data_IF_601011143707
#
_entry.id   IF_601011143707
#
_cell.length_a   1.000
_cell.length_b   1.000
_cell.length_c   1.000
_cell.angle_alpha   90.00
_cell.angle_beta   90.00
_cell.angle_gamma   90.00
#
_symmetry.space_group_name_H-M   'P 1'
#
loop_
_entity.id
_entity.type
_entity.pdbx_description
1 polymer ?
#
# COMPACT_ATOMS: atom_id res chain seq x y z
N UNK A 1 -5.97 -12.23 -8.50
CA UNK A 1 -4.84 -11.33 -9.30
C UNK A 1 -4.08 -10.54 -8.26
N UNK A 2 -2.27 -10.08 -8.43
CA UNK A 2 -1.58 -9.44 -7.35
C UNK A 2 -1.83 -7.84 -8.11
N UNK A 3 -1.56 -7.23 -7.01
CA UNK A 3 -1.44 -5.52 -7.11
C UNK A 3 -0.22 -4.94 -6.80
N UNK A 4 0.33 -4.05 -7.17
CA UNK A 4 1.53 -3.43 -6.74
C UNK A 4 1.33 -2.09 -7.33
N UNK A 5 2.83 -1.48 -6.11
CA UNK A 5 2.61 0.25 -6.55
C UNK A 5 4.11 0.21 -7.82
N UNK A 6 3.34 1.14 -9.20
CA UNK A 6 4.61 1.09 -9.74
C UNK A 6 5.95 1.74 -9.38
N UNK A 7 5.76 3.32 -8.56
CA UNK A 7 6.80 3.78 -7.59
C UNK A 7 7.10 3.12 -6.56
N UNK A 8 8.08 3.68 -5.77
CA UNK A 8 8.93 3.29 -4.44
C UNK A 8 7.95 4.23 -3.59
N UNK A 9 7.77 4.21 -2.70
CA UNK A 9 6.99 4.62 -1.59
C UNK A 9 8.15 4.95 -0.55
N UNK A 10 8.06 5.78 0.08
CA UNK A 10 8.74 6.28 1.54
C UNK A 10 8.35 5.61 2.48
N UNK A 11 8.84 5.21 3.27
CA UNK A 11 8.39 4.38 4.58
C UNK A 11 9.40 4.59 5.77
N UNK A 12 9.34 5.83 6.50
CA UNK A 12 10.29 6.35 8.04
C UNK A 12 11.47 6.41 7.02
N UNK A 13 12.27 5.94 6.89
CA UNK A 13 13.76 6.26 6.22
C UNK A 13 14.08 5.67 5.55
N UNK A 14 13.19 4.44 5.32
CA UNK A 14 13.28 3.31 3.98
C UNK A 14 12.47 3.94 2.87
N UNK A 15 12.94 3.48 1.65
CA UNK A 15 11.99 3.06 0.63
C UNK A 15 11.44 1.94 0.45
N UNK A 16 10.09 2.17 -0.01
CA UNK A 16 9.69 0.38 -0.30
C UNK A 16 8.94 0.49 -1.42
N UNK A 17 8.46 -1.02 -2.35
CA UNK A 17 7.77 -1.01 -3.25
C UNK A 17 6.16 -2.00 -2.26
N UNK A 18 5.17 -1.45 -2.55
CA UNK A 18 4.14 -2.28 -1.72
C UNK A 18 3.47 -3.15 -3.16
N UNK A 19 2.87 -4.02 -2.45
CA UNK A 19 2.22 -5.34 -3.67
C UNK A 19 1.20 -5.99 -2.37
N UNK A 20 -0.46 -6.08 -2.99
CA UNK A 20 -1.12 -6.95 -2.44
C UNK A 20 -1.44 -8.37 -3.11
N UNK A 21 -1.52 -9.50 -2.58
CA UNK A 21 -1.35 -10.72 -2.87
C UNK A 21 -2.18 -11.31 -2.35
N UNK A 22 -3.22 -12.16 -3.14
CA UNK A 22 -4.45 -12.49 -2.54
C UNK A 22 -4.32 -14.05 -2.05
N UNK A 23 -4.56 -13.95 -0.40
CA UNK A 23 -4.49 -15.11 0.10
C UNK A 23 -4.30 -16.27 -0.56
N UNK A 24 -3.96 -17.36 0.03
CA UNK A 24 -3.99 -19.16 -0.09
C UNK A 24 -5.25 -19.57 -0.42
N UNK A 25 -6.14 -18.95 1.05
CA UNK A 25 -7.35 -19.25 1.10
C UNK A 25 -8.83 -18.86 -0.13
N UNK A 26 -8.25 -17.62 -0.83
CA UNK A 26 -9.19 -17.39 -1.56
C UNK A 26 -9.03 -18.03 -3.29
N UNK A 27 -10.29 -18.51 -3.71
CA UNK A 27 -10.11 -19.45 -4.86
C UNK A 27 -9.93 -18.76 -6.29
N UNK A 28 -8.27 -19.20 -6.98
CA UNK A 28 -8.04 -18.89 -8.08
C UNK A 28 -9.32 -18.10 -9.05
N UNK A 29 -8.90 -16.62 -9.28
CA UNK A 29 -10.22 -16.25 -10.84
C UNK A 29 -10.20 -17.72 -11.72
N UNK A 30 -11.43 -17.95 -12.04
CA UNK A 30 -11.95 -18.28 -13.02
C UNK A 30 -11.67 -17.74 -14.30
N UNK A 31 -10.82 -18.22 -15.52
CA UNK A 31 -10.85 -17.46 -16.52
C UNK A 31 -12.68 -17.35 -17.42
N UNK A 32 -13.15 -16.54 -17.63
CA UNK A 32 -14.27 -16.24 -18.08
C UNK A 32 -14.54 -16.69 -19.02
N UNK A 33 -16.04 -17.78 -19.11
CA UNK A 33 -16.17 -17.77 -20.79
C UNK A 33 -16.46 -17.01 -22.15
N UNK A 34 -16.45 -15.86 -21.53
CA UNK A 34 -17.24 -14.76 -22.66
C UNK A 34 -17.01 -13.38 -22.22
N UNK A 35 -16.92 -12.48 -23.12
CA UNK A 35 -16.41 -11.12 -23.34
C UNK A 35 -17.51 -10.29 -22.98
N UNK A 36 -18.52 -10.27 -21.75
CA UNK A 36 -18.62 -9.54 -20.77
C UNK A 36 -18.33 -8.14 -20.07
N UNK A 37 -19.38 -6.87 -20.93
CA UNK A 37 -18.89 -6.10 -20.65
C UNK A 37 -18.78 -5.72 -18.73
N UNK A 38 -19.71 -6.43 -17.83
CA UNK A 38 -19.49 -6.63 -16.92
C UNK A 38 -19.17 -7.34 -15.62
N UNK A 39 -18.37 -8.09 -16.52
CA UNK A 39 -17.75 -9.52 -15.91
C UNK A 39 -17.05 -9.65 -14.77
N UNK A 40 -15.99 -8.10 -14.44
CA UNK A 40 -15.23 -8.01 -13.26
C UNK A 40 -16.23 -7.97 -12.32
N UNK A 41 -17.13 -7.12 -11.97
CA UNK A 41 -18.00 -6.73 -11.29
C UNK A 41 -18.78 -7.71 -11.12
N UNK A 42 -19.36 -8.65 -11.84
CA UNK A 42 -20.14 -9.89 -11.76
C UNK A 42 -19.16 -11.20 -10.84
N UNK A 43 -18.33 -11.35 -11.28
CA UNK A 43 -16.78 -12.19 -10.26
C UNK A 43 -16.65 -11.63 -8.65
N UNK A 44 -16.75 -10.19 -8.73
CA UNK A 44 -16.27 -9.90 -7.26
C UNK A 44 -17.82 -10.07 -6.76
N UNK A 45 -18.80 -9.74 -7.10
CA UNK A 45 -20.49 -9.50 -6.50
C UNK A 45 -20.24 -11.40 -5.94
N UNK A 46 -20.15 -12.22 -6.66
CA UNK A 46 -20.16 -13.74 -6.42
C UNK A 46 -19.05 -14.25 -5.37
N UNK A 47 -17.88 -13.41 -5.43
CA UNK A 47 -16.78 -13.84 -4.46
C UNK A 47 -17.32 -12.83 -2.98
N UNK A 48 -17.66 -12.13 -3.05
CA UNK A 48 -18.05 -11.59 -1.72
C UNK A 48 -19.29 -11.60 -1.09
N UNK A 49 -20.42 -12.55 -1.67
CA UNK A 49 -21.69 -13.21 -1.72
C UNK A 49 -21.05 -15.01 -0.87
N UNK A 50 -20.65 -15.38 -1.55
CA UNK A 50 -19.28 -16.68 -1.14
C UNK A 50 -18.70 -16.99 0.15
N UNK A 51 -17.78 -15.47 0.42
CA UNK A 51 -17.46 -15.56 1.63
C UNK A 51 -16.22 -14.67 1.65
N UNK A 52 -15.64 -14.27 2.57
CA UNK A 52 -14.43 -13.25 3.23
C UNK A 52 -13.06 -13.38 1.75
N UNK A 53 -13.25 -11.89 0.77
CA UNK A 53 -12.12 -11.53 0.09
C UNK A 53 -10.91 -11.45 1.02
N UNK A 54 -9.53 -12.20 0.97
CA UNK A 54 -8.73 -11.71 1.73
C UNK A 54 -7.15 -11.41 0.81
N UNK A 55 -6.68 -10.63 0.94
CA UNK A 55 -5.64 -10.22 0.41
C UNK A 55 -3.99 -10.12 2.01
N UNK A 56 -3.06 -10.16 1.28
CA UNK A 56 -1.42 -9.93 1.96
C UNK A 56 -1.01 -8.78 1.47
N UNK A 57 -1.07 -7.89 2.37
CA UNK A 57 -0.09 -6.74 1.82
C UNK A 57 1.47 -6.72 2.35
N UNK A 58 2.28 -6.76 1.06
CA UNK A 58 3.32 -7.48 1.47
C UNK A 58 4.41 -5.84 1.02
N UNK A 59 5.51 -6.02 1.57
CA UNK A 59 6.80 -4.77 0.61
C UNK A 59 7.46 -5.33 0.51
N UNK A 60 8.52 -4.73 -0.85
CA UNK A 60 9.76 -5.26 -1.21
C UNK A 60 10.59 -4.20 -0.46
N UNK A 61 11.79 -3.92 0.00
CA UNK A 61 12.81 -3.53 0.09
C UNK A 61 13.74 -2.71 -0.17
N UNK A 62 13.95 -1.44 -0.68
CA UNK A 62 15.13 -0.77 -1.00
C UNK A 62 16.37 -1.05 -0.70
N UNK A 63 17.55 -2.21 -1.61
CA UNK A 63 18.27 -2.17 -0.88
C UNK A 63 19.50 -1.50 -1.39
N UNK A 64 19.58 -1.53 -2.70
CA UNK A 64 20.73 -0.29 -3.37
C UNK A 64 20.56 0.46 -4.56
N UNK A 65 20.86 1.50 -4.72
CA UNK A 65 20.98 2.14 -6.03
C UNK A 65 21.26 1.52 -7.75
N UNK A 66 21.57 0.28 -7.56
CA UNK A 66 22.04 -0.53 -8.92
C UNK A 66 21.02 -1.65 -8.67
N UNK A 67 20.25 -2.47 -7.80
CA UNK A 67 19.33 -3.19 -7.73
C UNK A 67 18.64 -3.20 -7.95
N UNK A 68 18.07 -2.22 -6.86
CA UNK A 68 16.77 -1.52 -6.36
C UNK A 68 16.63 0.14 -6.83
N UNK A 69 16.90 0.58 -8.13
CA UNK A 69 16.70 1.87 -8.29
C UNK A 69 15.04 2.58 -8.26
N UNK A 70 15.40 3.81 -7.33
CA UNK A 70 14.00 4.19 -7.07
C UNK A 70 13.70 5.36 -8.13
N UNK A 71 14.65 5.95 -9.31
CA UNK A 71 14.57 6.55 -9.95
C UNK A 71 14.18 6.29 -11.04
N UNK A 72 13.95 5.11 -11.24
CA UNK A 72 13.52 3.95 -12.19
C UNK A 72 12.29 3.04 -12.29
N UNK A 73 11.17 3.48 -12.42
CA UNK A 73 10.31 2.00 -11.79
C UNK A 73 10.03 1.35 -13.22
N UNK A 74 10.57 1.69 -14.08
CA UNK A 74 10.95 0.45 -15.06
C UNK A 74 11.67 -0.67 -14.58
N UNK A 75 12.54 -0.63 -13.83
CA UNK A 75 13.26 -1.58 -13.22
C UNK A 75 12.58 -2.15 -12.20
N UNK A 76 12.24 -3.66 -12.93
CA UNK A 76 12.03 -4.75 -11.91
C UNK A 76 12.98 -4.88 -10.65
N UNK A 77 12.66 -5.08 -9.44
CA UNK A 77 13.38 -5.21 -8.56
C UNK A 77 13.23 -6.98 -7.90
N UNK A 78 14.23 -7.73 -8.05
CA UNK A 78 14.01 -9.11 -8.41
C UNK A 78 14.07 -9.81 -7.09
N UNK A 79 12.84 -10.17 -7.06
CA UNK A 79 13.18 -10.81 -5.37
C UNK A 79 14.14 -11.85 -5.09
N UNK A 80 15.11 -12.32 -5.88
CA UNK A 80 15.80 -13.08 -5.12
C UNK A 80 17.09 -11.81 -4.42
N UNK A 81 16.92 -10.48 -4.79
CA UNK A 81 17.63 -9.66 -4.15
C UNK A 81 16.68 -8.49 -2.87
N UNK A 82 15.46 -8.72 -3.58
CA UNK A 82 14.52 -8.03 -2.59
C UNK A 82 13.15 -8.61 -2.06
N UNK A 83 13.53 -9.73 -1.37
CA UNK A 83 12.09 -10.07 -1.48
C UNK A 83 10.74 -9.67 -1.17
N UNK A 84 9.81 -9.71 -1.20
CA UNK A 84 8.37 -9.31 -1.02
C UNK A 84 8.25 -9.92 0.54
N UNK A 85 8.09 -9.26 1.63
CA UNK A 85 7.86 -9.64 2.90
C UNK A 85 6.12 -9.00 3.29
N UNK A 86 5.76 -9.60 4.24
CA UNK A 86 4.43 -9.66 4.77
C UNK A 86 4.49 -9.08 5.66
N UNK A 87 3.56 -7.57 5.60
CA UNK A 87 3.57 -6.36 6.68
C UNK A 87 2.04 -6.38 7.08
N UNK A 88 1.09 -6.66 6.78
CA UNK A 88 -0.65 -6.68 6.78
C UNK A 88 -1.83 -7.63 6.47
N UNK A 89 -2.30 -7.71 6.40
CA UNK A 89 -4.22 -8.87 5.94
C UNK A 89 -4.67 -7.29 5.82
N UNK A 90 -5.57 -7.83 4.71
CA UNK A 90 -6.73 -6.65 4.38
C UNK A 90 -7.82 -7.63 3.89
N UNK A 91 -8.86 -7.44 4.51
CA UNK A 91 -9.97 -8.93 4.45
C UNK A 91 -11.17 -7.74 4.33
N UNK A 92 -11.66 -8.40 2.57
CA UNK A 92 -13.28 -8.22 2.78
C UNK A 92 -14.37 -8.72 3.41
N UNK A 93 -14.95 -8.62 4.57
CA UNK A 93 -15.73 -9.05 4.76
C UNK A 93 -16.76 -9.59 3.97
N UNK A 94 -17.60 -10.82 4.00
CA UNK A 94 -18.38 -11.41 2.86
C UNK A 94 -19.95 -10.37 3.05
N UNK A 95 -20.26 -9.98 2.12
CA UNK A 95 -21.44 -8.92 1.90
C UNK A 95 -22.06 -9.06 0.13
N UNK A 96 -23.42 -8.68 0.89
CA UNK A 96 -23.92 -8.35 -0.85
C UNK A 96 -23.28 -7.22 -1.65
N UNK A 97 -23.60 -6.96 -2.54
CA UNK A 97 -23.22 -6.10 -3.10
C UNK A 97 -24.63 -5.65 -3.92
N UNK A 98 -25.68 -6.32 -3.94
CA UNK A 98 -27.10 -6.04 -4.66
C UNK A 98 -28.20 -5.73 -3.70
N UNK A 99 -28.14 -6.05 -2.48
CA UNK A 99 -29.01 -5.20 -1.02
C UNK A 99 -28.99 -3.75 -0.97
N UNK A 100 -29.62 -3.09 -0.56
CA UNK A 100 -29.84 -2.24 0.20
C UNK A 100 -28.30 -1.50 0.10
N UNK A 101 -28.05 -1.38 0.80
CA UNK A 101 -26.36 -1.35 1.67
C UNK A 101 -25.88 -1.80 1.11
N UNK A 102 -25.35 -2.46 0.41
CA UNK A 102 -24.29 -2.81 -0.90
C UNK A 102 -24.82 -1.63 -2.19
N UNK A 103 -25.64 -1.12 -2.44
CA UNK A 103 -26.13 0.01 -3.59
C UNK A 103 -25.48 1.35 -3.11
N UNK A 104 -25.92 1.71 -1.68
CA UNK A 104 -25.25 2.92 -0.69
C UNK A 104 -23.46 2.97 -0.80
N UNK A 105 -23.35 1.77 -0.27
CA UNK A 105 -21.73 1.73 -0.76
C UNK A 105 -21.10 1.79 -1.82
N UNK A 106 -21.68 1.26 -2.55
CA UNK A 106 -21.16 1.55 -3.99
C UNK A 106 -21.14 2.96 -4.59
N UNK A 107 -22.13 4.08 -4.51
CA UNK A 107 -22.56 5.36 -4.66
C UNK A 107 -21.48 5.82 -4.07
N UNK A 108 -21.51 6.04 -3.01
CA UNK A 108 -20.49 5.98 -1.59
C UNK A 108 -19.14 6.16 -2.50
N UNK A 109 -18.58 4.72 -2.96
CA UNK A 109 -17.04 4.41 -3.27
C UNK A 109 -17.32 5.52 -5.02
N UNK A 110 -18.17 5.66 -5.65
CA UNK A 110 -18.40 6.65 -6.86
C UNK A 110 -17.71 7.89 -6.53
N UNK A 111 -17.93 8.53 -5.50
CA UNK A 111 -17.89 9.85 -4.82
C UNK A 111 -16.90 9.96 -4.34
N UNK A 112 -15.94 8.81 -3.94
CA UNK A 112 -14.37 8.83 -3.77
C UNK A 112 -13.45 9.04 -4.76
N UNK A 113 -12.08 9.71 -4.15
CA UNK A 113 -11.12 10.28 -5.14
C UNK A 113 -9.87 9.73 -4.13
N UNK A 114 -8.93 8.96 -4.81
CA UNK A 114 -7.40 8.09 -4.12
C UNK A 114 -6.37 9.51 -5.29
N UNK A 115 -5.81 9.73 -4.08
CA UNK A 115 -4.40 10.87 -4.09
C UNK A 115 -3.27 9.91 -3.40
N UNK A 116 -2.63 10.03 -4.79
CA UNK A 116 -0.81 9.32 -3.99
C UNK A 116 -0.32 10.13 -3.16
N UNK A 117 -0.46 11.37 -2.79
CA UNK A 117 0.12 12.15 -1.82
C UNK A 117 -0.99 12.43 -0.62
N UNK A 118 -1.70 11.68 -0.43
CA UNK A 118 -2.63 11.58 0.69
C UNK A 118 -2.29 10.66 1.73
N UNK A 119 -1.02 11.08 2.35
CA UNK A 119 -0.24 9.88 3.54
C UNK A 119 -0.02 10.28 4.49
N UNK A 120 0.08 9.22 5.53
CA UNK A 120 0.05 9.97 6.63
C UNK A 120 1.63 10.14 7.52
N UNK A 121 2.15 11.25 8.22
CA UNK A 121 3.44 11.58 8.39
C UNK A 121 4.54 10.07 8.36
N UNK A 122 5.39 10.28 7.33
CA UNK A 122 6.25 9.34 7.28
C UNK A 122 6.13 8.28 6.33
N UNK A 123 4.93 7.94 5.72
CA UNK A 123 4.82 7.19 4.15
C UNK A 123 4.64 8.65 3.42
N UNK A 124 5.36 8.56 2.53
CA UNK A 124 4.76 9.53 1.03
C UNK A 124 5.15 8.91 -0.41
N UNK A 125 4.76 8.95 -1.16
CA UNK A 125 5.42 8.47 -2.26
C UNK A 125 6.72 9.10 -3.19
N UNK A 126 7.41 8.54 -4.10
CA UNK A 126 8.89 8.88 -4.06
C UNK A 126 8.91 9.41 -5.78
N UNK A 127 8.59 10.86 -5.72
CA UNK A 127 8.52 11.21 -7.16
C UNK A 127 10.03 11.73 -7.41
N UNK A 128 10.45 11.87 -8.30
CA UNK A 128 11.44 12.45 -9.59
C UNK A 128 12.32 13.37 -8.86
N UNK A 129 11.26 14.37 -7.98
CA UNK A 129 12.11 15.33 -7.27
C UNK A 129 12.49 15.90 -5.89
N UNK A 130 12.90 14.39 -5.14
CA UNK A 130 13.13 14.37 -3.58
C UNK A 130 14.77 14.00 -3.52
N UNK A 131 14.91 15.00 -2.53
CA UNK A 131 16.35 15.06 -2.27
C UNK A 131 17.03 13.69 -1.86
N UNK A 132 18.33 13.54 -2.36
CA UNK A 132 19.14 12.45 -2.47
C UNK A 132 19.18 12.15 -0.24
N UNK A 133 19.51 10.75 -0.29
CA UNK A 133 19.50 10.40 1.28
C UNK A 133 21.07 11.17 1.54
N UNK A 134 21.48 12.03 2.41
CA UNK A 134 22.54 12.59 2.81
C UNK A 134 22.52 14.31 3.23
N UNK A 135 20.96 14.98 2.29
CA UNK A 135 21.34 15.89 2.47
C UNK A 135 19.86 16.74 3.75
N UNK A 136 20.05 17.18 4.61
CA UNK A 136 19.11 17.11 5.93
C UNK A 136 17.63 17.61 5.24
N UNK A 137 16.45 17.37 5.99
CA UNK A 137 15.51 17.63 5.41
C UNK A 137 15.58 19.25 5.61
N UNK A 138 15.02 20.12 4.93
CA UNK A 138 14.61 21.81 5.26
C UNK A 138 13.05 21.60 6.00
N UNK A 139 13.24 22.22 7.04
CA UNK A 139 12.28 22.29 8.05
C UNK A 139 10.52 22.47 7.39
N UNK A 140 9.65 21.79 8.01
CA UNK A 140 8.31 22.25 7.70
C UNK A 140 7.94 23.77 7.44
N UNK A 141 7.21 24.13 6.52
CA UNK A 141 6.78 24.74 5.91
C UNK A 141 5.53 24.71 5.91
N UNK A 142 4.67 24.97 6.30
CA UNK A 142 3.10 25.66 6.26
C UNK A 142 2.43 25.58 4.55
N UNK A 143 1.29 24.55 4.38
CA UNK A 143 0.23 24.83 3.20
C UNK A 143 -0.48 24.58 4.28
N UNK A 144 -1.73 25.32 3.63
CA UNK A 144 -3.03 25.39 4.26
C UNK A 144 -3.98 24.59 3.63
N UNK A 145 -4.88 24.46 4.48
CA UNK A 145 -6.62 24.15 4.18
C UNK A 145 -7.31 22.48 4.52
N UNK A 146 -7.20 22.24 5.63
CA UNK A 146 -8.76 21.26 6.15
C UNK A 146 -9.82 21.30 4.81
N UNK A 147 -10.19 20.06 4.86
CA UNK A 147 -11.26 19.43 4.48
C UNK A 147 -11.97 18.54 5.38
N UNK A 148 -12.69 18.07 6.81
CA UNK A 148 -13.24 17.04 7.31
C UNK A 148 -14.03 16.56 6.55
N UNK A 149 -14.50 15.23 6.09
CA UNK A 149 -15.52 14.40 6.45
C UNK A 149 -14.98 12.72 6.52
N UNK A 150 -15.68 12.00 7.75
CA UNK A 150 -15.72 11.52 7.92
C UNK A 150 -16.52 10.49 7.80
N UNK A 151 -16.40 9.83 6.94
CA UNK A 151 -17.50 8.79 7.06
C UNK A 151 -16.70 7.25 6.75
N UNK A 152 -16.42 6.57 8.04
CA UNK A 152 -15.45 5.66 8.44
C UNK A 152 -15.83 4.40 7.19
N UNK A 153 -15.46 3.99 6.51
CA UNK A 153 -15.21 2.26 6.17
C UNK A 153 -13.93 1.73 6.95
N UNK A 154 -14.52 0.97 8.31
CA UNK A 154 -13.07 0.63 9.14
C UNK A 154 -11.95 -0.37 8.30
N UNK A 155 -11.25 -0.07 7.51
CA UNK A 155 -10.26 -0.84 6.89
C UNK A 155 -9.12 -1.09 8.33
N UNK A 156 -9.53 -2.14 8.81
CA UNK A 156 -8.88 -3.33 9.69
C UNK A 156 -7.03 -3.27 9.70
N UNK A 157 -6.60 -1.88 9.45
CA UNK A 157 -5.24 -2.59 9.46
C UNK A 157 -4.56 -2.58 10.41
N UNK A 158 -4.38 -3.42 11.00
CA UNK A 158 -3.48 -3.52 12.12
C UNK A 158 -2.27 -3.83 11.63
N UNK A 159 -0.75 -3.30 12.02
CA UNK A 159 0.06 -3.49 11.97
C UNK A 159 1.52 -2.54 11.15
N UNK A 160 0.55 -1.63 10.66
CA UNK A 160 2.31 -0.38 9.91
C UNK A 160 2.61 0.11 11.78
N UNK A 161 3.81 -0.35 12.11
CA UNK A 161 4.51 0.70 12.77
C UNK A 161 5.91 0.63 11.99
N UNK A 162 6.62 1.80 11.69
CA UNK A 162 7.96 2.07 11.38
C UNK A 162 8.59 1.40 12.22
N UNK A 163 9.67 0.76 12.06
CA UNK A 163 10.43 0.24 12.88
C UNK A 163 11.17 1.74 13.90
N UNK A 164 11.14 1.08 15.29
CA UNK A 164 11.73 2.62 16.42
C UNK A 164 13.31 2.41 16.14
N UNK A 165 13.96 3.29 16.00
CA UNK A 165 15.20 3.37 15.63
C UNK A 165 15.63 3.34 17.51
N UNK A 166 16.42 2.21 17.84
CA UNK A 166 16.83 2.22 19.11
C UNK A 166 18.37 3.35 18.94
N UNK A 167 18.71 3.96 20.05
CA UNK A 167 19.54 4.64 20.16
C UNK A 167 20.68 4.18 20.31
N UNK A 168 21.62 3.93 19.55
CA UNK A 168 22.96 3.06 19.66
C UNK A 168 23.80 4.38 20.74
N UNK A 169 23.75 3.33 22.09
CA UNK A 169 25.17 4.56 22.65
C UNK A 169 26.37 5.00 22.45
N UNK A 170 26.50 6.06 22.36
CA UNK A 170 27.59 6.82 21.77
C UNK A 170 29.35 6.46 22.26
N UNK A 171 30.23 5.69 21.65
CA UNK A 171 31.34 5.42 22.13
C UNK A 171 31.91 5.96 23.03
N UNK A 172 32.37 5.77 24.30
CA UNK A 172 32.89 6.20 25.66
C UNK A 172 34.55 6.70 24.61
N UNK A 173 34.41 7.92 24.71
CA UNK A 173 35.74 8.52 24.65
C UNK A 173 37.22 8.33 26.21
N UNK A 174 37.74 7.64 25.70
CA UNK A 174 39.21 7.29 26.77
C UNK A 174 39.68 8.89 26.49
N UNK A 175 40.18 8.99 27.80
CA UNK A 175 40.91 10.30 28.11
C UNK A 175 42.02 10.12 29.43
N UNK A 176 43.11 9.83 28.98
CA UNK A 176 44.32 9.91 29.85
C UNK A 176 43.66 9.74 31.63
#
# INVERSE_FOLDING_TARGET
MEWHTATPIRWGAAAVKYGLFPSSSVAPAKPPEEDAADRLSQDLRQRLAAGPVVFELRVQPYIDAERTPIEDPRVLWEDAVSPWLPVARLTFPQQSLDDEAGRRRRDAVEGMSFDPWHAPGGVSALGRDQPRPGRGLPGERDRPGRLSGAHGLALNVRGLRPPRRERRPAPAHGGA
#
